data_IF_190221734430
#
_entry.id   IF_190221734430
#
_cell.length_a   1.000
_cell.length_b   1.000
_cell.length_c   1.000
_cell.angle_alpha   90.00
_cell.angle_beta   90.00
_cell.angle_gamma   90.00
#
_symmetry.space_group_name_H-M   'P 1'
#
loop_
_entity.id
_entity.type
_entity.pdbx_description
1 polymer ?
#
# COMPACT_ATOMS: atom_id res chain seq x y z
N UNK A 1 6.43 -8.91 -5.49
CA UNK A 1 5.04 -8.66 -4.48
C UNK A 1 4.55 -7.29 -4.48
N UNK A 2 3.02 -7.66 -4.78
CA UNK A 2 2.00 -6.31 -4.64
C UNK A 2 1.74 -6.48 -2.86
N UNK A 3 1.86 -5.17 -2.66
CA UNK A 3 1.37 -4.97 -1.12
C UNK A 3 -0.09 -5.04 -0.83
N UNK A 4 -1.00 -5.64 -1.95
CA UNK A 4 -2.23 -5.67 -1.79
C UNK A 4 -2.92 -7.17 -2.36
N UNK A 5 -1.86 -8.01 -2.55
CA UNK A 5 -2.15 -9.56 -3.06
C UNK A 5 -2.95 -10.00 -2.50
N UNK A 6 -2.24 -10.42 -0.75
CA UNK A 6 -3.20 -10.90 0.65
C UNK A 6 -4.52 -10.60 0.42
N UNK A 7 -5.22 -9.47 0.25
CA UNK A 7 -6.10 -8.67 0.39
C UNK A 7 -7.17 -8.95 -0.89
N UNK A 8 -6.24 -9.36 -2.38
CA UNK A 8 -7.07 -9.80 -3.03
C UNK A 8 -7.49 -11.17 -3.90
N UNK A 9 -6.59 -12.07 -2.52
CA UNK A 9 -6.75 -13.10 -2.70
C UNK A 9 -7.95 -13.89 -1.19
N UNK A 10 -8.18 -12.91 -0.55
CA UNK A 10 -9.14 -13.28 0.29
C UNK A 10 -10.81 -12.46 -0.31
N UNK A 11 -11.09 -13.92 -0.56
CA UNK A 11 -12.38 -14.05 -1.43
C UNK A 11 -13.22 -13.04 -1.13
N UNK A 12 -13.80 -13.05 0.22
CA UNK A 12 -14.96 -11.96 1.05
C UNK A 12 -14.54 -10.62 0.16
N UNK A 13 -13.12 -10.13 0.32
CA UNK A 13 -12.07 -8.61 0.38
C UNK A 13 -12.11 -8.26 -1.08
N UNK A 14 -12.06 -9.60 -2.17
CA UNK A 14 -11.76 -9.48 -3.62
C UNK A 14 -13.10 -9.27 -4.07
N UNK A 15 -14.45 -10.19 -3.60
CA UNK A 15 -15.54 -10.02 -3.77
C UNK A 15 -16.43 -8.33 -3.36
N UNK A 16 -15.89 -7.59 -2.50
CA UNK A 16 -16.37 -6.28 -1.85
C UNK A 16 -15.84 -5.48 -2.91
N UNK A 17 -14.50 -5.25 -3.13
CA UNK A 17 -13.63 -4.76 -3.90
C UNK A 17 -14.51 -4.37 -5.04
N UNK A 18 -13.79 -5.71 -6.00
CA UNK A 18 -13.86 -5.67 -7.44
C UNK A 18 -15.88 -5.83 -8.13
N UNK A 19 -16.60 -6.01 -7.12
CA UNK A 19 -18.44 -5.54 -7.37
C UNK A 19 -18.42 -4.17 -7.23
N UNK A 20 -18.02 -3.56 -6.53
CA UNK A 20 -18.25 -1.81 -6.31
C UNK A 20 -17.07 -0.74 -7.03
N UNK A 21 -15.71 -1.38 -7.80
CA UNK A 21 -14.73 -0.72 -7.74
C UNK A 21 -14.50 -1.12 -9.46
N UNK A 22 -13.67 -0.31 -10.19
CA UNK A 22 -12.67 -0.68 -11.08
C UNK A 22 -11.26 -0.23 -10.46
N UNK A 23 -10.73 -1.55 -10.03
CA UNK A 23 -9.18 -1.06 -9.41
C UNK A 23 -7.83 -0.97 -10.56
N UNK A 24 -7.63 0.20 -10.23
CA UNK A 24 -6.29 0.75 -10.71
C UNK A 24 -5.35 0.63 -10.39
N UNK A 25 -3.97 -0.20 -10.18
CA UNK A 25 -2.91 0.05 -9.06
C UNK A 25 -1.51 0.22 -10.12
N UNK A 26 -1.00 1.58 -9.21
CA UNK A 26 -0.28 2.18 -9.08
C UNK A 26 0.36 2.11 -8.72
N UNK A 27 1.94 1.35 -9.51
CA UNK A 27 3.34 1.17 -9.60
C UNK A 27 4.20 2.20 -9.40
N UNK A 28 5.12 2.61 -8.39
CA UNK A 28 5.89 3.78 -8.67
C UNK A 28 6.92 3.40 -9.64
N UNK A 29 7.65 4.41 -10.18
CA UNK A 29 8.81 4.20 -10.99
C UNK A 29 9.68 3.10 -10.51
N UNK A 30 10.28 2.52 -11.50
CA UNK A 30 10.92 1.17 -11.51
C UNK A 30 10.23 -0.14 -10.59
N UNK A 31 9.19 0.27 -9.95
CA UNK A 31 8.80 -1.04 -9.29
C UNK A 31 7.79 -1.89 -10.18
N UNK A 32 7.58 -1.75 -11.52
CA UNK A 32 6.74 -2.53 -12.55
C UNK A 32 7.66 -3.72 -12.71
N UNK A 33 7.10 -4.83 -12.80
CA UNK A 33 7.61 -6.21 -13.23
C UNK A 33 8.66 -6.19 -14.38
N UNK A 34 9.78 -6.10 -14.28
CA UNK A 34 10.38 -6.26 -15.51
C UNK A 34 11.45 -5.26 -15.80
N UNK A 35 10.87 -3.91 -15.04
CA UNK A 35 12.09 -2.75 -14.95
C UNK A 35 13.15 -2.72 -15.16
N UNK A 36 13.49 -1.57 -16.03
CA UNK A 36 15.29 -1.39 -16.39
C UNK A 36 15.80 -1.13 -14.95
N UNK A 37 17.39 -1.35 -14.91
CA UNK A 37 17.98 -0.93 -13.63
C UNK A 37 18.16 0.47 -14.16
N UNK A 38 17.68 1.32 -12.91
CA UNK A 38 17.81 2.85 -12.64
C UNK A 38 19.37 3.31 -12.96
N UNK A 39 19.27 3.78 -14.01
CA UNK A 39 20.66 4.93 -14.07
C UNK A 39 20.90 6.02 -13.06
N UNK A 40 22.14 5.62 -12.62
CA UNK A 40 22.56 6.04 -11.56
C UNK A 40 22.63 8.03 -11.88
N UNK A 41 22.25 8.71 -12.72
CA UNK A 41 22.63 9.78 -13.35
C UNK A 41 20.62 10.33 -13.93
N UNK A 42 19.73 9.47 -13.67
CA UNK A 42 18.50 9.36 -13.76
C UNK A 42 17.98 10.65 -12.30
N UNK A 43 17.07 11.59 -12.58
CA UNK A 43 17.04 12.85 -11.20
C UNK A 43 15.69 11.86 -10.33
N UNK A 44 16.15 11.38 -9.65
CA UNK A 44 15.24 10.87 -8.39
C UNK A 44 13.93 11.75 -8.21
N UNK A 45 12.59 10.86 -8.30
CA UNK A 45 11.35 12.34 -8.36
C UNK A 45 11.11 12.32 -6.56
N UNK A 46 10.70 13.44 -6.64
CA UNK A 46 10.38 14.14 -4.91
C UNK A 46 8.77 13.44 -4.65
N UNK A 47 8.84 12.91 -3.38
CA UNK A 47 7.44 12.93 -2.92
C UNK A 47 6.37 13.94 -3.82
N UNK A 48 6.48 14.94 -4.14
CA UNK A 48 5.43 15.79 -4.62
C UNK A 48 5.31 15.52 -5.92
N UNK A 49 6.42 15.24 -6.82
CA UNK A 49 6.71 14.64 -7.85
C UNK A 49 5.53 13.39 -7.82
N UNK A 50 6.06 12.44 -6.96
CA UNK A 50 5.07 11.24 -7.12
C UNK A 50 3.77 11.62 -6.69
N UNK A 51 3.46 12.36 -6.04
CA UNK A 51 1.82 12.83 -5.83
C UNK A 51 1.05 13.62 -7.01
N UNK A 52 1.71 14.33 -8.28
CA UNK A 52 1.41 15.06 -9.22
C UNK A 52 1.30 14.06 -10.33
N UNK A 53 2.38 13.11 -10.35
CA UNK A 53 1.76 12.36 -11.14
C UNK A 53 0.75 11.20 -10.99
N UNK A 54 0.14 11.00 -9.82
CA UNK A 54 -1.24 10.27 -9.92
C UNK A 54 -2.43 11.40 -10.68
N UNK A 55 -2.13 12.52 -10.81
CA UNK A 55 -3.17 13.46 -11.10
C UNK A 55 -2.99 12.97 -12.39
N UNK A 56 -1.71 13.29 -13.07
CA UNK A 56 -0.94 12.61 -14.66
C UNK A 56 -2.15 10.99 -15.08
N UNK A 57 -2.14 10.14 -14.29
CA UNK A 57 -2.38 8.58 -14.31
C UNK A 57 -4.13 8.76 -14.62
N UNK A 58 -4.98 9.75 -13.29
CA UNK A 58 -5.93 9.91 -13.47
C UNK A 58 -6.56 10.60 -15.02
N UNK A 59 -5.75 11.83 -14.87
CA UNK A 59 -6.18 12.08 -16.22
C UNK A 59 -6.13 11.28 -17.47
N UNK A 60 -4.98 10.91 -17.80
CA UNK A 60 -5.21 9.66 -18.66
C UNK A 60 -6.16 8.83 -18.97
N UNK A 61 -6.44 7.89 -17.65
CA UNK A 61 -7.62 7.24 -18.00
C UNK A 61 -8.84 8.26 -17.68
N UNK A 62 -8.69 9.71 -17.79
CA UNK A 62 -10.08 10.08 -17.32
C UNK A 62 -10.88 10.06 -16.24
N UNK A 63 -10.52 10.02 -15.71
CA UNK A 63 -10.98 9.20 -13.84
C UNK A 63 -11.62 10.62 -13.04
N UNK A 64 -12.54 11.09 -13.07
CA UNK A 64 -13.37 11.91 -11.96
C UNK A 64 -12.64 11.96 -10.66
N UNK A 65 -13.61 11.65 -10.24
CA UNK A 65 -13.12 11.62 -8.40
C UNK A 65 -13.33 10.13 -8.15
N UNK A 66 -12.11 9.49 -6.95
CA UNK A 66 -11.54 8.15 -6.67
C UNK A 66 -11.42 7.97 -5.76
N UNK A 67 -11.73 6.84 -5.27
CA UNK A 67 -11.10 6.03 -3.69
C UNK A 67 -9.62 5.62 -3.72
N UNK A 68 -9.03 6.29 -2.68
CA UNK A 68 -7.36 6.04 -2.75
C UNK A 68 -7.25 4.94 -1.54
N UNK A 69 -6.67 4.08 -2.23
CA UNK A 69 -5.93 2.82 -0.77
C UNK A 69 -4.18 2.86 -1.17
N UNK A 70 -3.88 3.01 0.02
CA UNK A 70 -2.23 2.88 0.14
C UNK A 70 -2.22 2.70 1.28
N UNK A 71 -0.58 1.88 1.48
CA UNK A 71 0.19 1.27 2.53
C UNK A 71 1.66 1.85 2.40
N UNK A 72 1.82 2.28 3.76
CA UNK A 72 3.18 3.11 4.14
C UNK A 72 3.47 4.01 3.55
N UNK A 73 4.55 4.51 2.40
CA UNK A 73 4.75 5.25 1.98
C UNK A 73 3.97 5.57 0.67
N UNK A 74 2.85 4.73 -0.13
CA UNK A 74 1.88 4.79 -0.59
C UNK A 74 0.73 5.25 -0.13
N UNK A 75 0.30 5.23 1.21
CA UNK A 75 -1.17 5.88 2.40
C UNK A 75 0.17 7.62 2.16
N UNK A 76 0.95 7.70 2.75
CA UNK A 76 1.67 9.12 2.55
C UNK A 76 1.63 10.09 1.42
N UNK A 77 2.08 9.47 0.18
CA UNK A 77 1.71 9.96 -1.05
C UNK A 77 0.40 10.36 -1.81
N UNK A 78 -0.44 8.90 -1.38
CA UNK A 78 -2.42 9.22 -1.21
C UNK A 78 -2.41 10.54 -0.47
N UNK A 79 -2.43 10.08 0.93
CA UNK A 79 -2.62 11.59 1.54
C UNK A 79 -2.44 13.16 1.15
N UNK A 80 -1.02 13.19 0.72
CA UNK A 80 -0.23 14.54 0.19
C UNK A 80 -1.33 14.44 -0.92
N UNK A 81 -1.74 13.59 -2.01
CA UNK A 81 -2.17 14.05 -3.24
C UNK A 81 -3.73 14.47 -3.02
N UNK A 82 -4.06 14.12 -1.87
CA UNK A 82 -5.30 14.13 -1.18
C UNK A 82 -5.46 15.60 -0.89
N UNK A 83 -4.20 16.09 0.09
CA UNK A 83 -4.21 17.41 0.26
C UNK A 83 -4.24 18.66 -0.44
N UNK A 84 -3.60 17.78 -1.82
CA UNK A 84 -3.40 18.78 -2.98
C UNK A 84 -4.30 19.18 -3.87
N UNK A 85 -5.05 17.66 -3.86
CA UNK A 85 -6.06 17.71 -4.94
C UNK A 85 -7.50 17.01 -4.28
N UNK A 86 -8.07 18.00 -3.56
CA UNK A 86 -8.91 17.59 -2.82
C UNK A 86 -10.63 16.86 -3.52
N UNK A 87 -10.93 17.61 -4.80
CA UNK A 87 -11.69 17.42 -5.29
C UNK A 87 -11.45 16.17 -6.32
N UNK A 88 -10.76 15.60 -6.02
CA UNK A 88 -10.09 13.88 -6.89
C UNK A 88 -10.34 12.84 -6.09
N UNK A 89 -10.54 13.33 -4.72
CA UNK A 89 -10.46 11.87 -3.85
C UNK A 89 -11.94 12.02 -3.62
N UNK A 90 -12.61 10.58 -3.36
CA UNK A 90 -13.44 10.92 -2.66
C UNK A 90 -13.35 10.06 -1.57
N UNK A 91 -12.46 9.24 -1.06
CA UNK A 91 -12.08 8.93 0.45
C UNK A 91 -10.61 8.32 0.31
N UNK A 92 -9.85 7.68 1.34
CA UNK A 92 -9.26 7.14 1.37
C UNK A 92 -8.95 6.27 2.70
N UNK A 93 -8.21 4.74 2.09
CA UNK A 93 -8.11 3.76 2.98
C UNK A 93 -6.66 3.76 3.25
N UNK A 94 -6.16 3.86 4.47
CA UNK A 94 -4.53 3.90 4.54
C UNK A 94 -4.08 3.04 4.97
N UNK A 95 -3.49 2.33 5.23
CA UNK A 95 -2.46 1.03 5.97
C UNK A 95 -1.13 1.68 6.70
N UNK A 96 -1.11 1.71 7.87
CA UNK A 96 0.44 2.17 8.54
C UNK A 96 0.66 2.99 7.99
N UNK A 97 0.07 4.28 8.02
CA UNK A 97 0.32 5.49 7.38
C UNK A 97 1.31 6.30 8.41
N UNK A 98 2.35 6.92 7.37
CA UNK A 98 2.97 8.31 7.57
C UNK A 98 2.53 9.53 7.76
N UNK A 99 2.70 10.62 8.51
CA UNK A 99 2.21 12.17 8.27
C UNK A 99 3.42 13.56 8.69
N UNK A 100 4.59 12.62 9.73
CA UNK A 100 5.59 13.31 10.32
C UNK A 100 6.98 13.18 9.01
N UNK A 101 8.16 14.25 9.77
CA UNK A 101 9.13 14.12 9.08
C UNK A 101 9.99 12.69 9.63
N UNK A 102 10.84 12.09 9.03
CA UNK A 102 11.74 10.70 9.37
C UNK A 102 12.36 11.63 10.79
N UNK A 103 11.84 10.43 11.69
CA UNK A 103 12.70 10.43 13.09
C UNK A 103 14.29 10.01 12.64
N UNK A 104 15.07 10.67 13.98
CA UNK A 104 16.57 10.22 13.95
C UNK A 104 16.84 8.95 13.41
N UNK A 105 15.88 8.25 14.50
CA UNK A 105 16.01 6.39 14.38
C UNK A 105 15.55 6.12 12.87
N UNK A 106 14.66 6.40 12.41
CA UNK A 106 14.08 5.91 10.69
C UNK A 106 15.33 6.39 10.40
N UNK A 107 16.08 7.52 10.00
CA UNK A 107 17.12 8.16 9.40
C UNK A 107 18.25 7.13 9.67
N UNK A 108 18.41 6.75 10.89
CA UNK A 108 19.52 5.72 10.95
C UNK A 108 19.41 4.77 10.77
N UNK A 109 18.15 3.91 10.84
CA UNK A 109 17.81 2.49 9.97
C UNK A 109 18.42 2.39 8.65
N UNK A 110 17.56 3.76 7.77
CA UNK A 110 17.73 3.78 6.49
C UNK A 110 18.79 3.90 6.00
N UNK A 111 20.00 4.51 6.68
CA UNK A 111 21.36 4.58 6.41
C UNK A 111 21.75 3.93 6.79
N UNK A 112 21.71 3.08 7.78
CA UNK A 112 22.86 1.55 7.77
C UNK A 112 22.53 0.92 6.61
N UNK A 113 21.09 0.62 6.89
CA UNK A 113 20.41 0.13 5.09
C UNK A 113 20.93 0.04 3.75
N UNK A 114 21.12 1.41 3.50
CA UNK A 114 22.05 1.93 2.31
C UNK A 114 23.10 1.64 2.67
N UNK A 115 24.02 1.53 3.37
CA UNK A 115 25.33 1.82 3.35
C UNK A 115 25.84 -0.13 3.73
N UNK A 116 24.80 -0.81 4.20
CA UNK A 116 24.89 -2.40 3.86
C UNK A 116 24.53 -2.78 2.27
N UNK A 117 23.70 -2.32 1.62
CA UNK A 117 23.47 -2.63 0.29
C UNK A 117 24.50 -1.70 -0.72
N UNK A 118 25.34 -0.65 -0.17
CA UNK A 118 26.59 -0.22 -0.80
C UNK A 118 27.98 -1.14 -0.45
N UNK A 119 27.94 -1.85 0.31
CA UNK A 119 29.31 -2.22 0.95
C UNK A 119 28.64 -3.97 0.65
N UNK A 120 27.92 -4.38 1.19
CA UNK A 120 27.67 -6.04 1.12
C UNK A 120 26.70 -6.60 -0.40
N UNK A 121 26.41 -5.51 -1.00
CA UNK A 121 25.22 -5.47 -2.13
C UNK A 121 23.69 -6.21 -1.45
N UNK A 122 23.19 -6.93 -2.47
CA UNK A 122 21.53 -7.69 -1.84
C UNK A 122 22.46 -9.14 -1.43
N UNK A 123 22.20 -9.10 0.21
CA UNK A 123 22.33 -10.16 1.12
C UNK A 123 21.42 -10.53 2.14
N UNK A 124 21.58 -11.77 2.33
CA UNK A 124 19.87 -12.56 3.20
C UNK A 124 19.61 -11.15 4.17
N UNK A 125 20.76 -10.64 4.92
CA UNK A 125 20.20 -9.83 6.37
C UNK A 125 19.59 -8.32 5.87
N UNK A 126 19.81 -7.97 4.49
CA UNK A 126 18.83 -6.93 4.18
C UNK A 126 17.30 -7.73 3.89
N UNK A 127 17.20 -8.68 3.23
CA UNK A 127 15.81 -8.78 3.01
C UNK A 127 15.26 -9.37 4.15
N UNK A 128 15.98 -9.89 5.55
CA UNK A 128 15.16 -9.99 7.26
C UNK A 128 15.46 -8.75 7.64
N UNK A 129 16.44 -7.68 7.50
CA UNK A 129 15.74 -6.44 7.61
C UNK A 129 14.44 -5.54 7.22
N UNK A 130 14.26 -5.83 5.96
CA UNK A 130 13.07 -5.84 5.32
C UNK A 130 11.60 -6.28 5.95
N UNK A 131 12.35 -7.54 5.74
CA UNK A 131 10.66 -8.82 6.67
C UNK A 131 10.33 -7.85 7.73
N UNK A 132 11.48 -7.96 8.59
CA UNK A 132 11.20 -7.02 10.19
C UNK A 132 10.49 -5.91 10.62
N UNK A 133 10.60 -5.03 9.19
CA UNK A 133 10.25 -3.84 9.16
C UNK A 133 8.25 -3.55 8.82
N UNK A 134 7.98 -4.64 7.81
CA UNK A 134 6.44 -4.86 7.50
C UNK A 134 5.55 -5.94 7.88
N UNK A 135 6.21 -6.96 8.75
CA UNK A 135 5.51 -8.19 8.79
C UNK A 135 5.85 -8.38 10.29
N UNK A 136 4.89 -8.31 10.88
CA UNK A 136 5.10 -9.40 12.92
C UNK A 136 6.07 -10.23 13.07
N UNK A 137 6.71 -10.29 14.20
CA UNK A 137 7.53 -11.47 14.02
C UNK A 137 6.79 -12.34 14.59
N UNK A 138 5.40 -12.66 14.73
CA UNK A 138 4.70 -13.93 14.61
C UNK A 138 4.92 -13.91 13.25
N UNK A 139 4.68 -13.78 12.42
CA UNK A 139 4.74 -13.93 11.06
C UNK A 139 6.29 -14.04 10.19
N UNK A 140 7.35 -13.50 11.19
CA UNK A 140 8.85 -13.33 10.09
C UNK A 140 9.19 -14.93 10.99
N UNK A 141 8.57 -16.10 12.20
CA UNK A 141 9.06 -16.81 12.35
C UNK A 141 10.06 -16.42 13.31
N UNK A 142 10.34 -17.72 14.56
CA UNK A 142 11.53 -17.16 15.38
C UNK A 142 12.13 -18.88 15.47
N UNK A 143 13.01 -18.96 16.55
CA UNK A 143 13.29 -20.49 16.61
C UNK A 143 12.48 -21.68 16.57
N UNK A 144 11.89 -21.03 17.33
CA UNK A 144 10.51 -22.19 17.57
C UNK A 144 9.03 -22.09 16.85
N UNK A 145 9.05 -20.88 16.48
CA UNK A 145 7.59 -20.87 15.44
C UNK A 145 7.79 -20.77 13.76
N UNK A 146 7.34 -21.59 13.37
CA UNK A 146 7.74 -21.78 11.82
C UNK A 146 7.40 -20.53 10.89
N UNK A 147 8.30 -19.80 10.28
CA UNK A 147 7.99 -18.89 9.00
C UNK A 147 6.77 -18.87 8.32
N UNK A 148 5.89 -18.32 8.23
CA UNK A 148 4.76 -17.70 7.73
C UNK A 148 4.90 -18.45 6.19
N UNK A 149 4.18 -18.88 5.05
CA UNK A 149 3.86 -18.94 3.71
C UNK A 149 4.33 -17.43 3.28
N UNK A 150 3.68 -16.60 4.10
CA UNK A 150 3.70 -15.06 3.29
C UNK A 150 5.38 -14.50 3.36
N UNK A 151 5.72 -14.34 3.92
CA UNK A 151 7.51 -14.38 4.24
C UNK A 151 8.07 -15.22 3.47
N UNK A 152 7.86 -16.48 3.61
CA UNK A 152 8.62 -17.66 2.44
C UNK A 152 7.89 -17.17 0.67
N UNK A 153 7.03 -16.66 0.67
CA UNK A 153 6.87 -16.25 -0.57
C UNK A 153 7.57 -14.86 -1.06
N UNK A 154 7.88 -13.83 -0.05
CA UNK A 154 8.21 -13.08 0.10
C UNK A 154 10.18 -12.64 -0.31
N UNK A 155 10.39 -13.55 0.27
CA UNK A 155 12.06 -14.51 1.19
C UNK A 155 12.10 -15.27 -0.43
N UNK A 156 11.39 -16.37 -1.24
CA UNK A 156 11.28 -16.69 -2.40
C UNK A 156 11.50 -15.43 -3.67
N UNK A 157 10.53 -14.50 -4.03
CA UNK A 157 10.99 -13.27 -4.62
C UNK A 157 11.94 -12.80 -4.49
N UNK A 158 13.29 -12.92 -5.18
CA UNK A 158 14.23 -12.96 -5.28
C UNK A 158 14.70 -12.10 -6.61
N UNK A 159 13.86 -11.11 -7.01
CA UNK A 159 14.46 -10.23 -7.88
C UNK A 159 15.45 -9.28 -6.87
N UNK A 160 16.55 -9.07 -7.18
CA UNK A 160 17.48 -8.37 -6.87
C UNK A 160 17.18 -6.77 -7.36
N UNK A 161 16.57 -6.60 -8.16
CA UNK A 161 16.35 -5.06 -8.55
C UNK A 161 14.93 -4.67 -8.01
N UNK A 162 14.13 -5.49 -7.49
CA UNK A 162 12.55 -5.04 -6.83
C UNK A 162 13.13 -4.60 -5.20
N UNK A 163 14.21 -5.19 -4.36
CA UNK A 163 14.90 -4.86 -3.27
C UNK A 163 15.87 -3.79 -3.33
N UNK A 164 16.18 -3.38 -4.04
CA UNK A 164 17.13 -2.48 -4.15
C UNK A 164 16.32 -1.16 -4.55
N UNK A 165 15.65 -1.25 -5.33
CA UNK A 165 14.48 -0.44 -5.60
C UNK A 165 13.75 -0.09 -4.57
N UNK A 166 13.21 -1.19 -3.38
CA UNK A 166 12.33 -0.82 -2.49
C UNK A 166 13.48 0.36 -1.14
N UNK A 167 14.61 -0.14 -1.50
CA UNK A 167 15.64 0.29 -0.40
C UNK A 167 15.92 2.04 -1.52
N UNK A 168 15.72 2.56 -1.86
CA UNK A 168 15.90 3.46 -3.14
C UNK A 168 14.65 4.36 -2.60
N UNK A 169 13.13 3.97 -2.73
CA UNK A 169 12.12 4.25 -2.28
C UNK A 169 12.28 4.80 -0.90
N UNK A 170 12.65 3.81 0.10
CA UNK A 170 12.57 4.15 1.81
C UNK A 170 14.01 5.41 1.36
N UNK A 171 14.93 5.82 0.69
CA UNK A 171 15.67 6.51 0.94
C UNK A 171 15.06 8.16 0.42
N UNK A 172 14.05 7.93 -0.62
CA UNK A 172 13.30 8.98 -1.17
C UNK A 172 12.05 9.17 -0.32
N UNK A 173 11.72 8.47 0.84
CA UNK A 173 10.81 8.71 2.16
C UNK A 173 11.82 9.24 2.90
N UNK A 174 12.83 9.28 3.23
CA UNK A 174 13.91 10.11 4.48
C UNK A 174 13.52 11.70 3.70
N UNK A 175 13.20 11.83 2.62
CA UNK A 175 12.90 13.52 2.16
C UNK A 175 11.55 14.08 2.25
N UNK A 176 10.70 12.79 2.92
CA UNK A 176 9.34 13.44 3.19
C UNK A 176 9.26 14.42 4.48
N UNK A 177 8.66 15.75 3.84
CA UNK A 177 8.06 16.71 4.93
C UNK A 177 6.90 16.58 5.96
N UNK A 178 6.78 17.41 6.87
CA UNK A 178 5.39 16.95 7.91
C UNK A 178 4.44 17.51 7.28
N UNK A 179 3.66 16.72 6.74
CA UNK A 179 1.92 17.26 6.19
C UNK A 179 0.96 17.01 7.01
N UNK A 180 1.25 17.14 8.94
CA UNK A 180 0.37 17.23 9.64
C UNK A 180 -0.51 18.23 9.76
N UNK A 181 0.24 19.58 9.43
CA UNK A 181 -0.66 20.83 9.07
C UNK A 181 -2.06 20.71 7.63
N UNK A 182 -1.56 19.73 6.70
CA UNK A 182 -2.66 19.49 5.84
C UNK A 182 -3.86 18.54 6.14
N UNK A 183 -3.68 17.48 7.36
CA UNK A 183 -4.59 16.68 7.45
C UNK A 183 -5.57 17.55 8.37
N UNK A 184 -5.86 18.22 8.91
CA UNK A 184 -6.95 19.16 9.15
C UNK A 184 -7.79 19.72 8.49
N UNK A 185 -7.02 20.04 7.11
CA UNK A 185 -7.82 20.51 6.00
C UNK A 185 -8.41 19.36 4.98
N UNK A 186 -8.39 18.55 5.04
CA UNK A 186 -9.09 16.86 4.55
C UNK A 186 -10.07 16.77 4.96
N UNK A 187 -11.47 16.57 3.71
CA UNK A 187 -12.48 16.38 4.11
C UNK A 187 -13.06 15.39 3.78
N UNK A 188 -12.27 14.69 2.97
CA UNK A 188 -12.43 13.28 2.71
C UNK A 188 -13.31 12.08 3.61
N UNK A 189 -13.70 10.86 3.69
CA UNK A 189 -13.52 9.92 4.56
C UNK A 189 -12.56 9.79 4.37
N UNK A 190 -11.68 9.16 5.73
CA UNK A 190 -10.46 8.50 5.92
C UNK A 190 -10.34 7.38 6.63
N UNK A 191 -10.49 5.78 6.62
CA UNK A 191 -10.15 5.02 7.07
C UNK A 191 -9.03 4.39 7.51
N UNK A 192 -8.49 4.54 8.62
CA UNK A 192 -6.68 3.90 8.65
C UNK A 192 -6.82 2.51 9.28
N UNK A 193 -6.12 1.71 9.33
CA UNK A 193 -5.79 0.68 9.52
C UNK A 193 -3.91 0.68 10.03
N UNK A 194 -3.83 0.31 11.23
CA UNK A 194 -2.41 0.09 11.88
C UNK A 194 -2.59 -1.29 12.35
N UNK A 195 -1.19 -1.91 12.49
CA UNK A 195 -1.28 -3.14 13.33
C UNK A 195 -0.11 -2.93 14.56
N UNK A 196 -0.41 -3.59 15.75
CA UNK A 196 0.01 -2.95 16.93
C UNK A 196 1.64 -3.42 16.74
N UNK A 197 2.27 -4.15 16.37
CA UNK A 197 3.59 -4.97 16.25
C UNK A 197 3.52 -3.90 15.23
N UNK A 198 3.52 -3.46 14.77
CA UNK A 198 3.77 -2.02 13.56
C UNK A 198 4.96 -1.27 14.07
N UNK A 199 6.18 -1.18 13.60
CA UNK A 199 7.19 0.01 13.50
C UNK A 199 6.30 1.85 13.28
N UNK A 200 5.36 1.63 12.63
CA UNK A 200 4.44 3.05 12.23
C UNK A 200 3.09 3.25 13.47
N UNK A 201 2.89 2.26 14.37
CA UNK A 201 1.87 2.38 14.90
C UNK A 201 1.72 4.24 15.86
N UNK A 202 2.57 4.50 16.57
CA UNK A 202 2.66 5.79 16.80
C UNK A 202 2.55 6.97 16.03
N UNK A 203 2.90 6.08 14.68
CA UNK A 203 3.13 7.78 13.36
C UNK A 203 0.76 7.41 13.15
N UNK A 204 0.65 6.05 12.63
CA UNK A 204 -0.85 5.98 12.65
C UNK A 204 -2.03 6.86 13.77
N UNK A 205 -1.57 6.49 15.04
CA UNK A 205 -2.46 7.18 15.99
C UNK A 205 -1.90 8.56 15.97
N UNK A 206 -0.80 9.00 15.49
CA UNK A 206 -1.10 10.67 15.38
C UNK A 206 -2.07 11.37 14.51
N UNK A 207 -1.66 10.41 12.94
CA UNK A 207 -2.20 11.15 12.06
C UNK A 207 -3.92 11.00 12.52
N UNK A 208 -4.20 9.77 13.00
CA UNK A 208 -5.61 9.71 13.62
C UNK A 208 -6.24 10.68 14.47
N UNK A 209 -5.25 11.34 15.51
CA UNK A 209 -5.65 12.22 16.54
C UNK A 209 -5.50 14.03 15.90
N UNK A 210 -4.50 14.05 14.47
CA UNK A 210 -4.30 15.06 13.99
C UNK A 210 -5.95 15.26 12.57
N UNK A 211 -6.64 13.94 12.32
CA UNK A 211 -7.71 14.49 11.42
C UNK A 211 -8.94 14.56 11.92
N UNK A 212 -9.89 15.08 11.50
CA UNK A 212 -10.95 15.43 12.14
C UNK A 212 -12.14 14.03 12.77
N UNK A 213 -12.09 14.16 13.47
CA UNK A 213 -12.98 12.58 14.18
C UNK A 213 -14.02 12.33 13.71
N UNK A 214 -15.24 13.21 13.06
CA UNK A 214 -15.76 12.85 11.77
C UNK A 214 -15.92 12.41 10.03
N UNK A 215 -14.67 12.37 9.85
CA UNK A 215 -13.95 11.98 8.98
C UNK A 215 -13.24 11.04 8.99
N UNK A 216 -12.41 10.66 9.67
CA UNK A 216 -11.22 10.01 10.49
C UNK A 216 -12.17 8.36 11.25
N UNK A 217 -11.43 7.40 11.11
CA UNK A 217 -11.79 5.78 11.67
C UNK A 217 -10.13 5.61 11.49
N UNK A 218 -10.23 5.39 13.30
CA UNK A 218 -8.78 4.40 13.35
C UNK A 218 -9.24 2.70 13.90
N UNK A 219 -8.60 1.69 12.68
CA UNK A 219 -8.71 0.59 13.42
C UNK A 219 -7.25 -0.42 13.97
N UNK A 220 -6.92 -0.63 14.89
CA UNK A 220 -5.85 -1.50 15.30
C UNK A 220 -6.15 -2.46 15.53
N UNK A 221 -5.23 -3.27 14.55
CA UNK A 221 -5.29 -5.02 14.18
C UNK A 221 -4.18 -5.22 15.20
N UNK A 222 -4.65 -6.22 16.19
CA UNK A 222 -3.97 -6.84 16.57
C UNK A 222 -3.05 -8.03 16.31
N UNK A 223 -1.68 -8.37 17.11
CA UNK A 223 -0.85 -9.30 16.32
C UNK A 223 -0.84 -9.17 15.60
N UNK A 224 -0.72 -7.86 14.62
CA UNK A 224 -0.06 -7.58 13.55
C UNK A 224 1.31 -6.57 12.95
N UNK A 225 1.48 -6.76 11.92
CA UNK A 225 2.81 -5.94 11.41
C UNK A 225 2.04 -4.59 10.77
N UNK A 226 2.68 -4.18 10.13
CA UNK A 226 2.54 -2.98 9.01
C UNK A 226 1.76 -3.53 7.72
N UNK A 227 1.76 -4.71 7.70
CA UNK A 227 1.66 -5.24 6.16
C UNK A 227 -0.10 -5.55 6.23
N UNK A 228 -0.81 -5.19 7.61
CA UNK A 228 -2.33 -5.44 7.51
C UNK A 228 -3.34 -6.25 6.06
N UNK A 229 -2.89 -5.78 5.18
CA UNK A 229 -3.32 -5.95 3.51
C UNK A 229 -2.72 -7.90 3.50
N UNK A 230 -1.63 -8.36 3.79
CA UNK A 230 -1.02 -9.86 3.57
C UNK A 230 -1.45 -10.03 4.87
N UNK A 231 -0.87 -10.22 5.91
CA UNK A 231 -1.17 -10.40 7.17
C UNK A 231 -2.63 -11.19 7.69
N UNK A 232 -3.19 -9.93 7.81
CA UNK A 232 -4.73 -10.07 7.91
C UNK A 232 -5.73 -9.36 7.41
N UNK A 233 -5.92 -9.83 6.29
CA UNK A 233 -6.84 -9.21 5.33
C UNK A 233 -8.11 -9.51 5.75
N UNK A 234 -8.51 -10.21 6.10
CA UNK A 234 -9.77 -10.48 6.67
C UNK A 234 -10.33 -9.30 8.28
N UNK A 235 -9.32 -8.85 9.08
CA UNK A 235 -9.86 -8.44 9.90
C UNK A 235 -10.10 -6.78 8.84
N UNK A 236 -9.71 -6.28 7.82
CA UNK A 236 -10.68 -5.20 7.22
C UNK A 236 -11.72 -4.99 6.33
N UNK A 237 -12.40 -6.85 6.51
CA UNK A 237 -13.52 -6.70 5.61
C UNK A 237 -14.53 -5.92 6.70
N UNK A 238 -15.38 -6.20 7.57
CA UNK A 238 -15.93 -5.32 8.17
C UNK A 238 -15.79 -3.87 8.67
N UNK A 239 -14.37 -3.21 8.63
CA UNK A 239 -13.97 -2.06 8.49
C UNK A 239 -14.42 -1.11 7.03
N UNK A 240 -13.79 -1.92 5.83
CA UNK A 240 -14.07 -1.96 5.22
C UNK A 240 -15.84 -2.00 4.43
N UNK A 241 -16.40 -2.70 4.71
CA UNK A 241 -17.87 -2.72 4.37
C UNK A 241 -18.34 -1.63 5.05
N UNK A 242 -18.55 -1.23 6.27
CA UNK A 242 -18.82 0.00 6.98
C UNK A 242 -18.39 1.29 6.33
N UNK A 243 -17.13 1.37 5.86
CA UNK A 243 -16.97 2.74 5.24
C UNK A 243 -17.60 2.79 3.90
N UNK A 244 -17.88 1.59 3.03
CA UNK A 244 -17.89 1.75 1.94
C UNK A 244 -19.83 1.87 1.82
N UNK A 245 -20.53 0.70 3.00
CA UNK A 245 -21.96 1.92 3.11
C UNK A 245 -22.07 3.45 3.27
N UNK A 246 -21.09 3.93 4.30
CA UNK A 246 -21.18 5.45 4.15
C UNK A 246 -21.19 6.20 3.26
N UNK A 247 -20.97 5.42 2.03
CA UNK A 247 -20.98 5.80 0.74
C UNK A 247 -21.88 5.66 -0.16
N UNK A 248 -23.16 4.38 0.10
CA UNK A 248 -24.08 3.83 -0.46
C UNK A 248 -23.34 2.79 -0.95
N UNK A 249 -22.38 1.85 -0.54
CA UNK A 249 -21.73 0.76 -1.61
C UNK A 249 -22.16 -0.32 -1.14
N UNK A 250 -22.47 -0.71 -1.00
CA UNK A 250 -22.97 -2.37 -0.61
C UNK A 250 -22.25 -3.50 -1.45
N UNK A 251 -21.95 -4.28 -0.15
CA UNK A 251 -21.99 -5.82 -0.82
C UNK A 251 -23.36 -6.66 -1.55
N UNK A 252 -23.03 -7.10 -2.70
CA UNK A 252 -24.21 -7.71 -3.47
C UNK A 252 -24.82 -8.45 -2.11
N UNK A 253 -26.17 -8.28 -1.65
CA UNK A 253 -26.89 -9.72 -1.10
C UNK A 253 -26.95 -10.77 -1.64
N UNK A 254 -26.15 -12.04 -1.18
CA UNK A 254 -26.68 -12.82 -1.97
C UNK A 254 -27.88 -13.58 -1.73
N UNK A 255 -28.75 -13.19 -2.69
CA UNK A 255 -30.18 -13.87 -2.52
C UNK A 255 -29.87 -14.76 -3.37
N UNK A 256 -29.34 -16.15 -2.22
CA UNK A 256 -29.70 -17.65 -2.52
C UNK A 256 -31.19 -18.14 -2.25
N UNK A 257 -32.38 -17.64 -3.02
CA UNK A 257 -33.52 -18.61 -3.23
C UNK A 257 -33.33 -20.15 -3.11
N UNK A 258 -31.95 -20.60 -2.88
CA UNK A 258 -31.70 -22.22 -2.89
C UNK A 258 -31.28 -22.70 -2.03
N UNK A 259 -30.99 -23.70 -1.46
CA UNK A 259 -30.35 -24.07 -0.46
C UNK A 259 -28.97 -24.81 -0.90
N UNK A 260 -28.42 -24.21 -1.44
CA UNK A 260 -26.76 -24.74 -1.82
C UNK A 260 -25.84 -24.96 -1.03
N UNK A 261 -25.22 -26.15 -0.83
CA UNK A 261 -24.36 -27.07 -0.05
C UNK A 261 -23.41 -26.10 0.21
N UNK A 262 -22.78 -25.70 1.58
CA UNK A 262 -21.73 -24.83 2.12
C UNK A 262 -20.21 -25.15 1.25
N UNK A 263 -20.17 -25.70 0.52
CA UNK A 263 -19.25 -26.35 0.06
C UNK A 263 -18.74 -25.90 -1.86
N UNK A 264 -19.66 -25.05 -2.34
CA UNK A 264 -19.32 -24.12 -3.30
C UNK A 264 -18.98 -22.68 -3.25
N UNK A 265 -17.92 -23.02 -3.77
CA UNK A 265 -16.87 -21.38 -3.67
C UNK A 265 -17.36 -19.98 -4.71
N UNK A 266 -18.17 -19.44 -4.04
CA UNK A 266 -18.65 -18.29 -5.49
C UNK A 266 -17.36 -17.30 -5.36
N UNK A 267 -15.93 -18.01 -5.90
CA UNK A 267 -15.19 -17.11 -6.08
C UNK A 267 -14.89 -16.83 -7.71
N UNK A 268 -14.85 -15.71 -8.03
CA UNK A 268 -13.98 -15.57 -9.22
C UNK A 268 -12.75 -15.44 -9.15
N UNK A 269 -12.07 -16.65 -9.98
CA UNK A 269 -10.65 -17.38 -9.58
C UNK A 269 -9.27 -16.21 -9.89
N UNK A 270 -8.58 -16.01 -8.52
CA UNK A 270 -7.65 -14.97 -8.82
C UNK A 270 -6.97 -14.60 -9.57
N UNK A 271 -6.89 -15.94 -10.76
CA UNK A 271 -6.33 -15.90 -12.31
C UNK A 271 -6.88 -15.61 -12.93
N UNK A 272 -8.16 -15.03 -13.16
CA UNK A 272 -9.13 -14.38 -14.23
C UNK A 272 -9.06 -12.61 -13.67
N UNK A 273 -8.24 -12.41 -12.99
CA UNK A 273 -7.75 -10.86 -12.52
C UNK A 273 -6.73 -10.81 -13.07
N UNK A 274 -5.75 -11.39 -13.54
CA UNK A 274 -4.23 -11.26 -14.23
C UNK A 274 -4.54 -10.12 -14.92
N UNK A 275 -3.80 -8.82 -15.90
CA UNK A 275 -3.87 -8.22 -17.13
C UNK A 275 -3.85 -8.93 -18.19
N UNK A 276 -3.18 -10.06 -18.13
CA UNK A 276 -3.23 -11.37 -19.19
C UNK A 276 -4.82 -12.00 -19.32
N UNK A 277 -5.33 -12.60 -18.27
CA UNK A 277 -6.58 -13.00 -17.89
C UNK A 277 -7.60 -12.33 -18.95
N UNK A 278 -7.54 -10.82 -18.53
CA UNK A 278 -8.39 -10.23 -18.44
C UNK A 278 -8.40 -9.66 -19.82
N UNK A 279 -7.43 -10.12 -21.02
CA UNK A 279 -7.10 -9.28 -22.60
C UNK A 279 -6.43 -8.19 -22.36
N UNK A 280 -6.13 -7.29 -21.37
CA UNK A 280 -5.50 -5.73 -21.15
C UNK A 280 -4.24 -5.64 -21.42
N UNK A 281 -3.53 -6.12 -22.45
CA UNK A 281 -2.44 -5.63 -23.02
C UNK A 281 -2.07 -4.13 -22.47
N UNK A 282 -1.82 -4.22 -21.03
CA UNK A 282 -1.45 -2.77 -20.51
C UNK A 282 -0.05 -2.80 -20.62
N UNK A 283 0.34 -1.55 -21.73
CA UNK A 283 1.58 -0.99 -21.77
C UNK A 283 2.16 -0.37 -20.75
N UNK A 284 2.98 -0.35 -19.99
CA UNK A 284 3.74 0.54 -18.69
C UNK A 284 4.13 2.06 -19.45
N UNK A 285 3.06 2.69 -18.91
CA UNK A 285 2.93 4.35 -19.02
C UNK A 285 4.27 4.82 -18.47
N UNK A 286 4.67 5.43 -19.67
CA UNK A 286 6.53 6.00 -19.10
C UNK A 286 5.35 7.26 -19.22
N UNK A 287 5.50 8.12 -17.70
CA UNK A 287 5.37 9.16 -17.49
C UNK A 287 6.79 10.09 -18.04
N UNK A 288 6.64 11.58 -18.21
CA UNK A 288 7.65 11.57 -18.91
C UNK A 288 8.70 12.69 -18.01
N UNK A 289 9.74 12.31 -17.43
CA UNK A 289 10.24 13.06 -16.85
C UNK A 289 10.86 14.44 -17.52
N UNK A 290 10.51 15.47 -16.97
CA UNK A 290 10.70 17.30 -17.73
C UNK A 290 11.83 16.73 -17.95
N UNK A 291 12.48 16.91 -19.18
CA UNK A 291 14.04 17.92 -19.18
C UNK A 291 14.18 18.94 -18.66
N UNK A 292 14.35 19.17 -17.68
CA UNK A 292 14.93 20.49 -16.84
C UNK A 292 15.49 21.70 -17.96
N UNK A 293 14.77 22.92 -17.54
CA UNK A 293 15.53 23.92 -18.65
C UNK A 293 16.64 24.52 -17.44
#
# INVERSE_FOLDING_TARGET
MSCFQGLFFCPEAAALLLHNFCVYHISPPGHELGAAAICANDPVPSVNDLADQILEVLNYFRLGAVMCMGVTAGAYILTLFATKFRERVLGLILVSPLCKAPSWTEWLRNKVMSNLLYYYGMCGLLKDFLLFRYFSKEVCGDAEVPESDIVQACRRVSASNSIILLIIFSLLMNRRHDITDGLKTLRCRTLIFVGDDSPFHSEALHMAAKMERRYSALVEVQACGSMVTEEQPHAMLVPLEYFFMGYGLYRPRQFNGSPRSPLSPSCIAPELLSPESMGLKLKPIKTRISPGR
#
